data_IF_260364832963
#
_entry.id   IF_260364832963
#
_cell.length_a   1.000
_cell.length_b   1.000
_cell.length_c   1.000
_cell.angle_alpha   90.00
_cell.angle_beta   90.00
_cell.angle_gamma   90.00
#
_symmetry.space_group_name_H-M   'P 1'
#
loop_
_entity.id
_entity.type
_entity.pdbx_description
1 polymer ?
#
# COMPACT_ATOMS: atom_id res chain seq x y z
N UNK A 1 -21.23 3.23 9.55
CA UNK A 1 -20.66 3.75 10.17
C UNK A 1 -20.46 5.38 9.94
N UNK A 2 -20.52 5.63 11.43
CA UNK A 2 -20.29 7.37 11.12
C UNK A 2 -18.90 7.66 11.86
N UNK A 3 -18.15 8.50 11.54
CA UNK A 3 -16.96 9.37 11.54
C UNK A 3 -16.99 10.72 12.48
N UNK A 4 -16.23 11.12 13.22
CA UNK A 4 -16.56 12.54 13.71
C UNK A 4 -14.94 12.93 13.72
N UNK A 5 -14.95 14.55 13.96
CA UNK A 5 -13.26 15.07 14.50
C UNK A 5 -13.85 14.72 16.02
N UNK A 6 -12.60 14.00 16.44
CA UNK A 6 -12.39 13.57 17.82
C UNK A 6 -12.06 15.18 18.75
N UNK A 7 -11.13 16.19 18.08
CA UNK A 7 -10.86 17.04 18.34
C UNK A 7 -10.57 18.04 17.29
N UNK A 8 -10.45 19.51 17.78
CA UNK A 8 -10.11 20.55 16.42
C UNK A 8 -8.47 20.95 16.93
N UNK A 9 -7.78 20.48 17.44
CA UNK A 9 -6.28 20.67 17.31
C UNK A 9 -5.39 19.67 16.46
N UNK A 10 -6.24 17.95 16.62
CA UNK A 10 -5.38 17.94 15.37
C UNK A 10 -6.11 16.74 14.21
N UNK A 11 -6.21 17.54 13.08
CA UNK A 11 -6.74 17.20 11.99
C UNK A 11 -6.81 15.69 11.52
N UNK A 12 -6.21 14.70 12.16
CA UNK A 12 -5.97 13.63 11.94
C UNK A 12 -6.42 12.83 12.79
N UNK A 13 -7.20 13.28 13.86
CA UNK A 13 -8.24 12.09 15.34
C UNK A 13 -9.07 12.55 14.63
N UNK A 14 -9.63 12.02 13.75
CA UNK A 14 -10.67 11.02 13.59
C UNK A 14 -11.45 9.51 14.48
N UNK A 15 -12.19 9.52 14.70
CA UNK A 15 -12.91 8.61 15.61
C UNK A 15 -14.70 8.13 14.70
N UNK A 16 -14.58 6.88 15.15
CA UNK A 16 -15.73 6.30 14.71
C UNK A 16 -16.89 6.28 16.32
N UNK A 17 -17.96 6.11 15.89
CA UNK A 17 -18.78 5.85 16.94
C UNK A 17 -19.64 4.35 17.18
N UNK A 18 -19.56 3.71 18.40
CA UNK A 18 -19.98 2.37 18.07
C UNK A 18 -20.64 2.67 19.61
N UNK A 19 -21.53 1.53 19.90
CA UNK A 19 -22.82 1.65 21.00
C UNK A 19 -22.11 2.63 22.09
N UNK A 20 -22.41 4.09 21.88
CA UNK A 20 -21.94 5.40 22.78
C UNK A 20 -20.60 5.93 23.16
N UNK A 21 -19.18 4.73 22.54
CA UNK A 21 -18.28 4.64 22.67
C UNK A 21 -17.57 5.50 21.17
N UNK A 22 -16.74 6.12 21.29
CA UNK A 22 -15.71 6.63 20.19
C UNK A 22 -14.36 6.09 20.44
N UNK A 23 -14.17 5.48 19.12
CA UNK A 23 -12.92 4.98 19.19
C UNK A 23 -12.20 5.43 17.98
N UNK A 24 -10.55 6.15 18.50
CA UNK A 24 -9.66 6.71 17.37
C UNK A 24 -10.19 5.77 16.00
N UNK A 25 -10.00 6.19 14.79
CA UNK A 25 -9.88 5.58 13.64
C UNK A 25 -8.16 4.89 13.39
N UNK A 26 -7.37 5.53 13.19
CA UNK A 26 -5.64 5.28 13.09
C UNK A 26 -5.10 4.82 14.42
N UNK A 27 -5.82 3.50 15.18
CA UNK A 27 -4.84 3.14 15.76
C UNK A 27 -3.47 2.83 15.80
N UNK A 28 -3.15 3.08 15.03
CA UNK A 28 -1.67 2.60 14.62
C UNK A 28 -0.83 4.31 15.46
N UNK A 29 -1.85 5.05 15.78
CA UNK A 29 -1.41 6.39 16.09
C UNK A 29 -1.67 6.83 17.61
N UNK A 30 -2.92 6.46 17.60
CA UNK A 30 -3.48 6.90 18.66
C UNK A 30 -4.40 6.15 19.53
N UNK A 31 -3.90 4.87 19.43
CA UNK A 31 -4.25 3.45 20.33
C UNK A 31 -5.59 2.83 20.06
N UNK A 32 -5.87 1.92 20.80
CA UNK A 32 -7.72 1.68 20.56
C UNK A 32 -8.22 1.70 21.93
N UNK A 33 -7.69 2.74 22.41
CA UNK A 33 -8.64 3.04 23.82
C UNK A 33 -10.34 3.79 23.38
N UNK A 34 -11.06 3.40 23.92
CA UNK A 34 -12.40 4.39 23.48
C UNK A 34 -12.85 5.44 24.48
N UNK A 35 -13.64 6.35 24.02
CA UNK A 35 -14.04 7.08 25.48
C UNK A 35 -15.68 7.22 25.38
N UNK A 36 -16.28 7.56 25.84
CA UNK A 36 -17.82 8.10 25.92
C UNK A 36 -18.06 9.45 24.66
N UNK A 37 -18.88 8.84 23.79
CA UNK A 37 -19.49 9.63 22.92
C UNK A 37 -19.84 11.57 23.31
N UNK A 38 -19.39 11.99 23.25
CA UNK A 38 -19.69 13.72 23.37
C UNK A 38 -20.43 14.63 22.58
N UNK A 39 -21.65 14.65 22.58
CA UNK A 39 -22.46 15.57 21.89
C UNK A 39 -21.53 17.22 21.28
N UNK A 40 -21.95 17.42 20.41
CA UNK A 40 -21.58 18.99 19.32
C UNK A 40 -19.84 18.14 18.77
N UNK A 41 -19.22 16.48 18.52
CA UNK A 41 -18.36 16.57 17.77
C UNK A 41 -18.71 16.80 16.46
N UNK A 42 -17.90 17.24 15.82
CA UNK A 42 -18.19 17.49 14.39
C UNK A 42 -18.19 16.17 13.49
N UNK A 43 -19.12 15.95 12.57
CA UNK A 43 -19.62 14.77 11.95
C UNK A 43 -18.23 15.03 10.32
N UNK A 44 -17.74 13.94 10.09
CA UNK A 44 -17.26 14.07 9.02
C UNK A 44 -18.39 13.71 7.54
N UNK A 45 -18.71 14.53 7.34
CA UNK A 45 -19.50 14.03 5.77
C UNK A 45 -18.95 13.99 4.17
N UNK A 46 -18.14 14.50 4.13
CA UNK A 46 -17.26 15.17 3.07
C UNK A 46 -16.85 13.57 2.22
N UNK A 47 -17.71 13.05 1.11
CA UNK A 47 -18.27 11.64 0.64
C UNK A 47 -17.03 11.01 0.44
N UNK A 48 -15.83 11.53 0.09
CA UNK A 48 -14.16 10.29 -0.49
C UNK A 48 -13.85 10.54 0.80
N UNK A 49 -13.88 11.51 2.19
CA UNK A 49 -13.52 11.34 3.35
C UNK A 49 -13.84 9.90 3.90
N UNK A 50 -15.22 9.93 4.26
CA UNK A 50 -16.42 9.00 4.81
C UNK A 50 -15.75 7.71 3.50
N UNK A 51 -15.09 7.31 2.31
CA UNK A 51 -15.02 6.32 2.11
C UNK A 51 -13.78 5.75 2.11
N UNK A 52 -12.86 6.15 2.07
CA UNK A 52 -11.63 6.65 2.44
C UNK A 52 -11.11 5.71 3.72
N UNK A 53 -12.05 6.25 4.92
CA UNK A 53 -12.18 5.83 6.12
C UNK A 53 -12.11 4.72 6.35
N UNK A 54 -13.66 4.37 5.58
CA UNK A 54 -14.55 2.96 5.35
C UNK A 54 -13.58 2.02 4.73
N UNK A 55 -13.17 2.03 4.21
CA UNK A 55 -12.13 1.53 3.34
C UNK A 55 -10.75 1.12 3.89
N UNK A 56 -9.97 2.15 5.17
CA UNK A 56 -9.27 1.65 6.02
C UNK A 56 -9.62 0.59 7.18
N UNK A 57 -11.17 0.99 7.86
CA UNK A 57 -11.29 0.23 8.71
C UNK A 57 -11.84 -1.15 8.37
N UNK A 58 -12.00 -1.48 6.99
CA UNK A 58 -12.23 -3.25 6.38
C UNK A 58 -11.42 -4.11 6.80
N UNK A 59 -11.47 -5.24 7.41
CA UNK A 59 -10.61 -6.13 7.45
C UNK A 59 -9.73 -6.42 6.46
N UNK A 60 -8.05 -6.73 6.22
CA UNK A 60 -7.30 -6.76 5.80
C UNK A 60 -7.08 -8.48 5.67
N UNK A 61 -7.43 -9.10 4.92
CA UNK A 61 -7.18 -10.37 5.14
C UNK A 61 -5.53 -11.09 4.28
N UNK A 62 -4.39 -11.14 5.40
CA UNK A 62 -3.06 -11.28 4.64
C UNK A 62 -3.26 -13.06 4.70
N UNK A 63 -2.56 -13.78 4.16
CA UNK A 63 -3.05 -14.91 4.13
C UNK A 63 -0.96 -15.42 3.17
N UNK A 64 -0.74 -16.86 3.31
CA UNK A 64 0.34 -17.29 2.90
C UNK A 64 0.68 -16.96 1.33
N UNK A 65 -0.15 -16.10 0.58
CA UNK A 65 -0.06 -15.79 -0.64
C UNK A 65 -0.19 -14.02 -0.59
N UNK A 66 0.11 -13.63 0.35
CA UNK A 66 -0.76 -12.34 0.37
C UNK A 66 1.00 -11.14 -0.39
N UNK A 67 0.34 -10.62 -1.30
CA UNK A 67 1.26 -9.48 -2.21
C UNK A 67 0.85 -8.27 -1.88
N UNK A 68 1.34 -7.26 -1.70
CA UNK A 68 1.24 -5.66 -1.93
C UNK A 68 2.21 -5.91 -3.31
N UNK A 69 1.01 -4.92 -3.87
CA UNK A 69 1.35 -4.47 -5.30
C UNK A 69 2.30 -2.83 -5.35
N UNK A 70 3.60 -2.76 -5.04
CA UNK A 70 4.42 -1.33 -5.05
C UNK A 70 4.49 -0.97 -6.64
N UNK A 71 4.77 0.16 -6.52
CA UNK A 71 4.74 0.98 -8.35
C UNK A 71 4.03 2.27 -8.62
N UNK A 72 4.40 2.52 -9.05
CA UNK A 72 4.10 4.21 -9.64
C UNK A 72 2.50 3.54 -10.49
N UNK A 73 1.62 4.76 -10.07
CA UNK A 73 -0.04 5.25 -10.42
C UNK A 73 0.05 6.55 -10.92
N UNK A 74 0.77 7.14 -11.19
CA UNK A 74 0.64 8.41 -11.27
C UNK A 74 -0.27 8.99 -12.83
N UNK A 75 0.22 8.09 -13.91
CA UNK A 75 -0.30 7.89 -15.33
C UNK A 75 -1.72 6.74 -15.35
N UNK A 76 -2.37 6.63 -16.82
CA UNK A 76 -3.05 5.79 -17.22
C UNK A 76 -2.60 4.33 -17.71
N UNK A 77 -0.76 4.36 -18.33
CA UNK A 77 -0.20 3.28 -18.37
C UNK A 77 0.12 2.78 -17.40
N UNK A 78 0.54 3.60 -16.14
CA UNK A 78 0.75 2.44 -14.79
C UNK A 78 0.01 2.05 -14.08
N UNK A 79 -1.06 2.83 -13.93
CA UNK A 79 -2.77 2.24 -13.42
C UNK A 79 -2.85 0.81 -14.12
N UNK A 80 -3.34 0.56 -16.04
CA UNK A 80 -4.02 0.00 -16.11
C UNK A 80 -2.66 -1.25 -16.32
N UNK A 81 -1.18 -1.59 -15.92
CA UNK A 81 0.01 -1.98 -16.21
C UNK A 81 -0.33 -2.81 -14.98
N UNK A 82 -0.43 -1.82 -13.73
CA UNK A 82 -0.44 -2.26 -12.67
C UNK A 82 -1.77 -3.98 -11.74
N UNK A 83 -2.66 -3.04 -12.47
CA UNK A 83 -4.21 -4.00 -12.43
C UNK A 83 -4.18 -5.27 -13.37
N UNK A 84 -3.16 -4.68 -14.46
CA UNK A 84 -3.12 -6.62 -15.40
C UNK A 84 -2.54 -7.23 -14.74
N UNK A 85 -1.41 -6.94 -13.58
CA UNK A 85 -0.50 -7.45 -13.20
C UNK A 85 -1.05 -8.01 -11.69
N UNK A 86 -1.26 -7.07 -11.20
CA UNK A 86 -2.85 -7.79 -9.89
C UNK A 86 -3.61 -8.88 -10.24
N UNK A 87 -4.16 -8.71 -11.33
CA UNK A 87 -5.36 -9.66 -11.96
C UNK A 87 -4.72 -11.12 -11.97
N UNK A 88 -3.33 -10.56 -12.92
CA UNK A 88 -2.42 -12.09 -13.12
C UNK A 88 -2.24 -13.08 -12.21
N UNK A 89 -1.68 -11.74 -10.96
CA UNK A 89 -1.77 -12.92 -9.61
C UNK A 89 -2.69 -13.16 -9.05
N UNK A 90 -3.82 -12.75 -8.79
CA UNK A 90 -5.52 -13.49 -8.61
C UNK A 90 -5.65 -14.55 -8.87
N UNK A 91 -5.39 -14.81 -10.38
CA UNK A 91 -5.96 -15.34 -11.28
C UNK A 91 -4.72 -17.48 -10.69
N UNK A 92 -4.12 -17.05 -10.19
CA UNK A 92 -2.88 -17.88 -10.08
C UNK A 92 -2.91 -18.04 -8.38
N UNK A 93 -4.48 -17.25 -7.26
CA UNK A 93 -4.46 -17.44 -5.90
C UNK A 93 -3.77 -16.46 -5.47
N UNK A 94 -3.21 -15.76 -5.27
CA UNK A 94 -2.50 -14.90 -5.19
C UNK A 94 -3.48 -13.98 -4.54
N UNK A 95 -3.80 -13.91 -3.02
CA UNK A 95 -4.86 -11.96 -2.70
C UNK A 95 -3.43 -10.87 -2.99
N UNK A 96 -3.96 -9.77 -3.49
CA UNK A 96 -3.51 -9.08 -4.11
C UNK A 96 -3.84 -7.73 -3.55
N UNK A 97 -2.99 -6.83 -2.49
CA UNK A 97 -3.30 -5.40 -2.41
C UNK A 97 -2.57 -4.28 -3.17
N UNK A 98 -3.69 -3.79 -3.73
CA UNK A 98 -3.15 -2.64 -5.12
C UNK A 98 -3.63 -1.50 -4.75
N UNK A 99 -2.62 -0.34 -4.34
CA UNK A 99 -3.01 0.63 -3.64
C UNK A 99 -3.89 1.66 -4.46
N UNK A 100 -3.88 1.57 -6.17
CA UNK A 100 -4.94 2.29 -6.67
C UNK A 100 -6.16 2.01 -6.78
N UNK A 101 -6.30 0.94 -6.10
CA UNK A 101 -8.22 0.44 -5.78
C UNK A 101 -8.26 1.16 -4.66
N UNK A 102 -7.91 1.90 -3.95
CA UNK A 102 -8.09 2.41 -2.37
C UNK A 102 -8.45 3.66 -2.82
N UNK A 103 -7.87 4.69 -3.11
CA UNK A 103 -8.60 6.22 -3.43
C UNK A 103 -7.61 6.64 -4.38
N UNK A 104 -7.77 7.48 -5.33
CA UNK A 104 -7.02 8.19 -5.95
C UNK A 104 -7.44 9.31 -6.22
N UNK A 105 -6.91 10.89 -5.33
CA UNK A 105 -7.57 11.81 -5.95
C UNK A 105 -6.70 12.88 -5.69
N UNK A 106 -6.05 13.57 -6.40
CA UNK A 106 -5.21 15.06 -6.56
C UNK A 106 -5.74 16.18 -5.75
N UNK A 107 -7.06 15.99 -5.17
CA UNK A 107 -7.79 17.13 -4.12
C UNK A 107 -7.88 16.09 -2.42
N UNK A 108 -6.93 15.54 -2.25
CA UNK A 108 -7.89 14.67 -0.94
C UNK A 108 -7.00 15.79 0.75
N UNK A 109 -8.30 15.92 1.27
CA UNK A 109 -8.51 15.83 2.50
C UNK A 109 -6.85 15.11 3.31
N UNK A 110 -6.27 15.75 4.34
CA UNK A 110 -5.31 15.20 5.41
C UNK A 110 -6.21 13.85 5.61
N UNK A 111 -7.04 13.74 6.42
CA UNK A 111 -7.73 12.28 6.30
C UNK A 111 -7.70 11.47 5.53
N UNK A 112 -7.89 11.73 4.29
CA UNK A 112 -7.95 10.93 3.00
C UNK A 112 -6.24 10.35 2.65
N UNK A 113 -5.35 11.40 2.76
CA UNK A 113 -3.96 10.68 3.24
C UNK A 113 -3.59 9.74 4.24
N UNK A 114 -3.80 9.87 5.09
CA UNK A 114 -3.28 9.43 6.00
C UNK A 114 -4.24 7.97 5.95
N UNK A 115 -5.24 7.70 5.74
CA UNK A 115 -6.29 6.27 5.30
C UNK A 115 -5.53 6.04 4.56
N UNK A 116 -5.05 6.03 3.08
CA UNK A 116 -4.07 5.89 2.13
C UNK A 116 -2.97 5.27 2.65
N UNK A 117 -1.86 6.05 3.40
CA UNK A 117 -1.08 5.52 4.13
C UNK A 117 -0.70 4.77 5.13
N UNK A 118 -2.13 4.52 5.99
CA UNK A 118 -1.85 3.64 6.96
C UNK A 118 -2.77 2.21 6.61
N UNK A 119 -3.07 2.46 5.09
CA UNK A 119 -3.71 1.27 4.88
C UNK A 119 -2.82 0.55 3.90
N UNK A 120 -1.66 1.39 3.38
CA UNK A 120 -0.11 0.55 2.73
C UNK A 120 0.57 0.18 3.42
N UNK A 121 0.53 0.91 4.94
CA UNK A 121 1.83 0.30 6.25
C UNK A 121 0.99 -0.48 5.95
N UNK A 122 -0.16 -1.07 6.88
CA UNK A 122 -1.24 -2.41 7.24
C UNK A 122 -1.13 -3.51 5.85
N UNK A 123 -1.05 -2.94 4.80
CA UNK A 123 -1.19 -4.22 3.52
C UNK A 123 0.59 -4.47 3.68
N UNK A 124 1.32 -3.90 3.36
CA UNK A 124 2.87 -4.05 3.63
C UNK A 124 2.99 -4.91 4.88
N UNK A 125 2.57 -4.54 5.63
CA UNK A 125 3.16 -5.24 7.60
C UNK A 125 2.31 -6.88 6.84
N UNK A 126 1.04 -7.03 6.45
CA UNK A 126 0.43 -8.51 6.86
C UNK A 126 0.89 -8.79 5.01
N UNK A 127 1.66 -8.81 4.32
CA UNK A 127 1.73 -9.04 2.99
C UNK A 127 3.38 -10.42 3.12
N UNK A 128 2.89 -11.08 2.55
CA UNK A 128 4.13 -12.16 2.53
C UNK A 128 5.18 -11.42 1.27
N UNK A 129 4.91 -11.23 0.15
CA UNK A 129 5.70 -10.51 -0.90
C UNK A 129 5.28 -9.40 -1.28
N UNK A 130 6.13 -8.40 -1.80
CA UNK A 130 6.56 -7.32 -2.60
C UNK A 130 6.58 -7.77 -3.77
N UNK A 131 5.51 -7.17 -3.98
CA UNK A 131 6.00 -7.06 -6.12
C UNK A 131 5.85 -5.66 -6.66
N UNK A 132 7.10 -5.51 -7.07
CA UNK A 132 7.45 -3.92 -7.35
C UNK A 132 7.43 -3.49 -8.56
N UNK A 133 6.96 -2.40 -9.06
CA UNK A 133 6.82 -2.05 -10.44
C UNK A 133 8.06 -1.11 -10.61
N UNK A 134 9.20 -1.21 -10.99
CA UNK A 134 10.21 -0.46 -11.06
C UNK A 134 10.17 0.43 -12.49
N UNK A 135 9.27 0.40 -13.47
CA UNK A 135 9.25 1.45 -14.22
C UNK A 135 9.33 2.57 -14.14
N UNK A 136 9.94 3.30 -15.11
CA UNK A 136 10.30 4.70 -15.23
C UNK A 136 12.14 4.79 -15.28
N UNK A 137 12.49 5.74 -15.40
CA UNK A 137 13.97 6.37 -15.66
C UNK A 137 14.50 5.94 -14.33
N UNK A 138 13.49 6.60 -13.39
CA UNK A 138 14.32 5.81 -12.10
C UNK A 138 12.98 5.55 -10.84
N UNK A 139 13.21 4.48 -9.89
CA UNK A 139 12.13 4.66 -9.03
C UNK A 139 11.20 5.83 -8.61
N UNK A 140 10.71 6.11 -8.43
CA UNK A 140 9.42 6.94 -7.72
C UNK A 140 9.57 6.81 -5.87
N UNK A 141 10.02 7.99 -5.45
CA UNK A 141 9.95 8.06 -3.93
C UNK A 141 9.10 7.14 -3.00
N UNK A 142 7.98 7.22 -3.14
CA UNK A 142 6.89 6.08 -2.89
C UNK A 142 7.26 4.38 -2.79
N UNK A 143 7.59 4.63 -3.95
CA UNK A 143 8.03 3.15 -4.04
C UNK A 143 9.07 2.72 -3.62
N UNK A 144 10.30 3.72 -4.04
CA UNK A 144 11.08 3.17 -3.07
C UNK A 144 11.60 3.30 -1.35
N UNK A 145 10.52 4.21 -0.61
CA UNK A 145 10.43 3.84 0.80
C UNK A 145 9.57 2.64 0.76
N UNK A 146 9.14 2.23 -0.17
CA UNK A 146 7.88 0.79 0.04
C UNK A 146 8.69 -0.27 0.47
N UNK A 147 9.70 -0.62 -0.34
CA UNK A 147 11.02 -1.31 -1.01
C UNK A 147 11.78 -1.41 0.27
N UNK A 148 12.23 0.05 0.93
CA UNK A 148 13.10 -0.04 2.13
C UNK A 148 12.31 -0.61 3.26
N UNK A 149 10.64 -0.22 3.56
CA UNK A 149 9.88 -0.57 4.93
C UNK A 149 9.82 -2.36 4.72
N UNK A 150 9.71 -3.15 3.12
CA UNK A 150 9.61 -4.59 2.95
C UNK A 150 10.74 -5.21 3.52
N UNK A 151 11.87 -4.29 2.86
CA UNK A 151 13.02 -5.01 3.21
C UNK A 151 13.59 -5.33 5.02
N UNK A 152 12.85 -3.86 5.62
CA UNK A 152 13.07 -3.67 7.04
C UNK A 152 12.66 -4.51 8.14
N UNK A 153 11.00 -4.88 7.16
CA UNK A 153 9.96 -6.03 7.72
C UNK A 153 10.47 -7.39 7.04
N UNK A 154 11.52 -7.78 6.68
CA UNK A 154 11.82 -9.37 5.85
C UNK A 154 10.75 -9.64 5.17
N UNK A 155 10.11 -9.29 4.34
CA UNK A 155 9.27 -9.24 3.35
C UNK A 155 10.10 -9.81 2.22
N UNK A 156 9.54 -10.90 1.58
CA UNK A 156 10.25 -11.50 0.33
C UNK A 156 9.99 -10.02 -1.00
N UNK A 157 10.98 -9.62 -1.41
CA UNK A 157 10.52 -8.54 -2.25
C UNK A 157 10.83 -9.38 -3.71
N UNK A 158 10.32 -9.26 -5.04
CA UNK A 158 10.64 -9.25 -6.30
C UNK A 158 10.05 -8.21 -6.96
N UNK A 159 11.32 -7.49 -7.65
CA UNK A 159 11.38 -6.46 -8.15
C UNK A 159 11.68 -6.60 -9.75
N UNK A 160 10.38 -5.73 -10.61
CA UNK A 160 10.56 -6.20 -11.82
C UNK A 160 10.40 -4.51 -12.34
N UNK A 161 11.35 -4.52 -13.90
CA UNK A 161 11.30 -3.39 -14.76
C UNK A 161 11.90 -4.12 -16.17
N UNK A 162 10.49 -3.60 -17.04
CA UNK A 162 10.45 -3.94 -18.37
C UNK A 162 11.06 -2.43 -19.08
N UNK A 163 10.75 -1.38 -18.40
CA UNK A 163 11.09 -0.49 -19.04
C UNK A 163 13.06 -0.19 -19.16
N UNK A 164 13.76 0.07 -20.77
CA UNK A 164 14.77 0.09 -21.03
C UNK A 164 15.34 1.66 -21.18
N UNK A 165 14.75 2.63 -20.58
CA UNK A 165 14.89 3.69 -19.86
C UNK A 165 15.58 3.61 -18.27
N UNK A 166 17.16 4.17 -18.08
CA UNK A 166 17.07 4.03 -16.70
C UNK A 166 18.53 5.56 -16.77
N UNK A 167 18.46 5.76 -15.60
CA UNK A 167 19.83 6.49 -15.43
C UNK A 167 21.20 5.76 -15.33
N UNK A 168 21.08 4.67 -15.18
CA UNK A 168 22.14 3.53 -14.58
C UNK A 168 22.34 2.74 -15.67
N UNK A 169 23.63 2.09 -16.01
CA UNK A 169 24.24 1.48 -17.12
C UNK A 169 23.00 0.69 -17.11
N UNK A 170 23.38 -0.88 -18.20
CA UNK A 170 22.91 -2.25 -18.51
C UNK A 170 23.29 -3.12 -16.99
N UNK A 171 23.89 -3.12 -17.08
CA UNK A 171 24.31 -4.18 -15.34
C UNK A 171 23.63 -3.37 -14.23
N UNK A 172 23.46 -2.38 -14.23
CA UNK A 172 22.69 -1.92 -12.94
C UNK A 172 21.19 -0.98 -13.33
N UNK A 173 20.61 -1.60 -13.33
CA UNK A 173 19.24 -0.99 -13.65
C UNK A 173 18.42 -0.32 -13.07
N UNK A 174 18.77 -0.13 -11.40
CA UNK A 174 18.24 0.14 -10.29
C UNK A 174 19.53 1.28 -9.73
N UNK A 175 18.99 2.09 -8.35
CA UNK A 175 19.76 2.57 -7.85
C UNK A 175 20.76 1.68 -7.27
N UNK A 176 22.00 1.52 -7.05
CA UNK A 176 23.14 0.49 -5.89
C UNK A 176 22.47 0.23 -4.56
N UNK A 177 21.68 0.85 -3.76
CA UNK A 177 21.07 0.84 -2.71
C UNK A 177 19.96 -0.51 -2.94
N UNK A 178 19.24 0.02 -3.72
CA UNK A 178 18.01 -0.72 -3.70
C UNK A 178 17.69 -2.18 -4.78
N UNK A 179 19.11 -1.92 -5.64
CA UNK A 179 19.06 -3.09 -6.18
C UNK A 179 19.76 -4.29 -5.34
N UNK A 180 20.73 -3.31 -4.35
CA UNK A 180 21.49 -4.05 -3.18
C UNK A 180 20.86 -5.01 -2.15
N UNK A 181 19.67 -4.77 -1.86
CA UNK A 181 18.57 -4.97 -1.49
C UNK A 181 17.69 -6.46 -1.88
N UNK A 182 17.97 -6.47 -3.18
CA UNK A 182 17.21 -8.27 -3.65
C UNK A 182 18.73 -8.86 -4.25
N UNK A 183 19.94 -8.39 -4.26
CA UNK A 183 20.87 -9.13 -4.55
C UNK A 183 21.21 -8.94 -6.67
N UNK A 184 20.56 -7.07 -6.70
CA UNK A 184 20.61 -7.11 -8.12
C UNK A 184 19.58 -7.82 -9.11
N UNK A 185 19.16 -8.67 -8.25
CA UNK A 185 18.03 -9.48 -9.28
C UNK A 185 16.53 -9.22 -9.52
N UNK A 186 16.23 -8.52 -10.99
CA UNK A 186 15.42 -7.98 -11.41
C UNK A 186 15.45 -8.55 -12.67
N UNK A 187 13.88 -8.79 -12.38
CA UNK A 187 12.82 -9.45 -13.67
C UNK A 187 12.60 -8.61 -14.49
N UNK A 188 12.51 -9.22 -15.74
CA UNK A 188 12.07 -7.87 -16.54
C UNK A 188 10.82 -8.14 -17.06
N UNK A 189 10.24 -9.51 -17.11
CA UNK A 189 8.80 -9.51 -17.72
C UNK A 189 8.07 -9.65 -15.91
N UNK A 190 6.86 -9.98 -16.33
CA UNK A 190 5.36 -10.55 -15.04
C UNK A 190 6.01 -11.85 -14.86
N UNK A 191 6.01 -13.03 -16.40
CA UNK A 191 6.39 -13.92 -16.14
C UNK A 191 7.57 -14.75 -15.25
N UNK A 192 8.70 -13.73 -15.35
CA UNK A 192 9.82 -13.94 -14.67
C UNK A 192 9.44 -13.42 -12.95
N UNK A 193 8.50 -12.57 -12.81
CA UNK A 193 8.29 -12.12 -11.18
C UNK A 193 6.78 -13.59 -10.79
N UNK A 194 6.33 -13.97 -11.61
CA UNK A 194 5.35 -15.58 -11.59
C UNK A 194 6.41 -16.83 -10.78
N UNK A 195 7.30 -16.48 -12.08
CA UNK A 195 8.16 -17.55 -11.21
C UNK A 195 8.95 -17.79 -10.12
N UNK A 196 9.78 -16.44 -9.97
CA UNK A 196 10.42 -16.14 -8.51
C UNK A 196 9.37 -16.27 -7.41
N UNK A 197 7.95 -15.75 -7.44
CA UNK A 197 7.06 -16.12 -6.44
C UNK A 197 6.83 -17.68 -6.12
N UNK A 198 6.63 -18.38 -7.34
CA UNK A 198 6.47 -19.53 -6.77
C UNK A 198 7.86 -20.23 -6.52
N UNK A 199 9.10 -20.10 -6.86
CA UNK A 199 10.14 -20.40 -6.29
C UNK A 199 10.41 -20.48 -5.02
N UNK A 200 10.08 -18.93 -4.45
CA UNK A 200 10.05 -18.87 -3.19
C UNK A 200 8.85 -19.41 -2.27
N UNK A 201 7.85 -19.84 -2.55
CA UNK A 201 6.48 -20.12 -1.79
C UNK A 201 6.80 -21.36 -1.58
N UNK A 202 7.91 -22.24 -2.44
CA UNK A 202 8.56 -23.84 -1.94
C UNK A 202 9.15 -24.21 -1.42
N UNK A 203 10.33 -23.25 -0.68
CA UNK A 203 11.59 -23.26 0.12
C UNK A 203 10.62 -22.98 1.36
N UNK A 204 9.60 -22.62 1.74
CA UNK A 204 9.01 -22.63 3.30
C UNK A 204 8.12 -23.58 3.77
#
# INVERSE_FOLDING_TARGET
>A
MKFYLGNNTDPLFAVYEKDGVCYPVFAEKYGTEGFPFREGLEQITEPKTVEALTKYMRPYEGGKKAVYMAGPLFNEGDRYTNQINSDRLRALGYTTFLPQEVVITNESTVLVKAACFYMDLKAIRLADFLVVNCNGIDIDSGTAAEIGLGYGLGKKLVLYKSDVRNYYNETFRLNNFVGGLVDNRVCRTMDEVIAALQEQAVGT
#
